data_IF_684977817849
#
_entry.id   IF_684977817849
#
_cell.length_a   1.000
_cell.length_b   1.000
_cell.length_c   1.000
_cell.angle_alpha   90.00
_cell.angle_beta   90.00
_cell.angle_gamma   90.00
#
_symmetry.space_group_name_H-M   'P 1'
#
loop_
_entity.id
_entity.type
_entity.pdbx_description
1 polymer ?
#
# COMPACT_ATOMS: atom_id res chain seq x y z
N UNK A 1 28.77 11.90 -15.33
CA UNK A 1 28.68 11.98 -13.73
C UNK A 1 27.24 13.25 -13.74
N UNK A 2 25.90 12.57 -13.99
CA UNK A 2 25.27 13.72 -13.64
C UNK A 2 25.00 14.55 -12.25
N UNK A 3 24.98 15.10 -12.30
CA UNK A 3 24.65 15.99 -11.06
C UNK A 3 23.64 15.76 -9.95
N UNK A 4 23.49 15.10 -8.82
CA UNK A 4 22.40 15.10 -7.84
C UNK A 4 21.55 16.30 -8.26
N UNK A 5 20.21 15.85 -8.97
CA UNK A 5 19.47 16.63 -9.34
C UNK A 5 18.80 17.56 -7.55
N UNK A 6 19.13 19.06 -7.38
CA UNK A 6 19.04 19.19 -6.02
C UNK A 6 17.24 19.00 -5.42
N UNK A 7 17.13 17.87 -4.54
CA UNK A 7 15.98 18.18 -4.03
C UNK A 7 15.20 19.28 -3.71
N UNK A 8 13.76 19.22 -4.53
CA UNK A 8 13.32 20.62 -4.08
C UNK A 8 12.69 20.64 -3.20
N UNK A 9 12.69 22.08 -2.73
CA UNK A 9 12.25 22.63 -1.33
C UNK A 9 10.90 22.44 -1.01
N UNK A 10 10.39 21.57 -0.20
CA UNK A 10 8.94 21.11 0.10
C UNK A 10 8.35 22.64 0.95
N UNK A 11 7.52 23.12 0.25
CA UNK A 11 6.75 24.62 1.33
C UNK A 11 5.98 24.22 2.02
N UNK A 12 5.36 24.68 3.23
CA UNK A 12 4.04 24.16 3.88
C UNK A 12 2.82 24.12 3.28
N UNK A 13 2.64 25.45 2.18
CA UNK A 13 1.29 25.25 0.85
C UNK A 13 1.75 23.85 0.20
N UNK A 14 2.41 23.53 -0.13
CA UNK A 14 2.46 22.24 -0.61
C UNK A 14 1.90 20.80 0.29
N UNK A 15 2.50 20.62 1.69
CA UNK A 15 2.05 19.94 2.27
C UNK A 15 0.60 20.20 2.80
N UNK A 16 -0.20 21.46 3.00
CA UNK A 16 -1.36 22.06 3.34
C UNK A 16 -1.79 21.41 1.42
N UNK A 17 -1.80 21.94 0.55
CA UNK A 17 -2.39 21.00 -0.18
C UNK A 17 -2.87 20.01 -0.76
N UNK A 18 -1.46 18.61 -0.10
CA UNK A 18 -1.65 17.57 -0.57
C UNK A 18 -2.30 16.88 0.65
N UNK A 19 -2.62 17.37 1.49
CA UNK A 19 -3.16 16.72 3.33
C UNK A 19 -4.52 17.54 3.22
N UNK A 20 -5.35 18.63 1.74
CA UNK A 20 -6.42 18.80 1.53
C UNK A 20 -6.84 17.67 0.85
N UNK A 21 -6.05 17.41 -0.18
CA UNK A 21 -6.19 16.29 -1.37
C UNK A 21 -6.70 14.84 -0.24
N UNK A 22 -5.53 14.47 0.28
CA UNK A 22 -6.04 13.20 0.86
C UNK A 22 -7.01 12.76 2.42
N UNK A 23 -7.69 14.78 2.75
CA UNK A 23 -8.13 14.21 3.84
C UNK A 23 -9.62 15.08 3.49
N UNK A 24 -10.42 14.56 2.39
CA UNK A 24 -12.12 14.54 2.21
C UNK A 24 -12.26 16.79 2.14
N UNK A 25 -12.10 16.77 0.99
CA UNK A 25 -13.11 17.50 0.70
C UNK A 25 -13.55 17.44 -1.04
N UNK A 26 -14.72 17.43 -0.74
CA UNK A 26 -15.77 16.97 -2.29
C UNK A 26 -15.38 18.17 -3.28
N UNK A 27 -15.01 18.97 -2.80
CA UNK A 27 -14.49 20.44 -3.83
C UNK A 27 -13.25 20.50 -4.22
N UNK A 28 -13.32 19.37 -5.65
CA UNK A 28 -12.65 19.25 -6.86
C UNK A 28 -11.99 20.17 -7.18
N UNK A 29 -12.78 21.62 -7.26
CA UNK A 29 -12.29 22.74 -8.06
C UNK A 29 -11.67 23.42 -6.87
N UNK A 30 -11.95 23.67 -5.84
CA UNK A 30 -10.92 24.45 -5.23
C UNK A 30 -9.89 23.98 -4.84
N UNK A 31 -9.88 22.15 -5.01
CA UNK A 31 -8.36 21.81 -5.11
C UNK A 31 -7.72 22.36 -6.22
N UNK A 32 -8.02 22.11 -7.35
CA UNK A 32 -7.97 21.97 -8.86
C UNK A 32 -6.87 23.60 -9.10
N UNK A 33 -8.19 24.83 -8.34
CA UNK A 33 -7.52 26.05 -8.21
C UNK A 33 -6.80 26.08 -7.32
N UNK A 34 -6.83 25.72 -6.37
CA UNK A 34 -5.09 25.81 -5.90
C UNK A 34 -3.39 24.74 -6.33
N UNK A 35 -4.17 23.85 -6.65
CA UNK A 35 -3.02 23.17 -7.32
C UNK A 35 -2.27 23.97 -8.36
N UNK A 36 -3.40 24.62 -9.38
CA UNK A 36 -3.05 25.64 -10.39
C UNK A 36 -1.95 27.07 -9.81
N UNK A 37 -2.50 27.49 -8.79
CA UNK A 37 -1.42 28.60 -8.28
C UNK A 37 -0.38 27.94 -7.65
N UNK A 38 -0.07 26.79 -7.35
CA UNK A 38 1.40 26.43 -7.05
C UNK A 38 1.77 25.78 -7.96
N UNK A 39 1.16 25.21 -9.30
CA UNK A 39 1.75 24.64 -10.04
C UNK A 39 2.34 25.79 -11.57
N UNK A 40 1.59 26.31 -11.18
CA UNK A 40 1.69 27.63 -12.12
C UNK A 40 1.01 27.76 -13.43
N UNK A 41 -0.21 26.93 -13.41
CA UNK A 41 -0.41 26.89 -14.68
C UNK A 41 -1.46 25.30 -14.64
N UNK A 42 -2.71 25.75 -15.16
CA UNK A 42 -3.32 24.81 -15.21
C UNK A 42 -3.58 23.27 -15.92
N UNK A 43 -2.25 23.44 -16.97
CA UNK A 43 -2.00 22.42 -17.53
C UNK A 43 -0.89 21.69 -16.88
N UNK A 44 -0.22 22.05 -16.05
CA UNK A 44 0.93 22.06 -15.20
C UNK A 44 -0.04 21.06 -13.71
N UNK A 45 -0.82 21.70 -13.46
CA UNK A 45 -1.92 20.73 -12.61
C UNK A 45 -2.78 19.88 -12.90
N UNK A 46 -2.99 19.66 -14.23
CA UNK A 46 -3.49 18.80 -14.97
C UNK A 46 -2.93 17.40 -14.65
N UNK A 47 -1.76 17.75 -14.77
CA UNK A 47 -0.54 16.76 -14.76
C UNK A 47 -0.13 15.94 -13.50
N UNK A 48 0.14 16.82 -12.55
CA UNK A 48 0.15 16.33 -11.33
C UNK A 48 -1.03 16.08 -10.28
N UNK A 49 -2.07 16.54 -10.48
CA UNK A 49 -2.78 15.65 -9.75
C UNK A 49 -3.09 13.98 -9.72
N UNK A 50 -3.03 13.26 -10.75
CA UNK A 50 -3.14 11.91 -10.56
C UNK A 50 -1.83 11.62 -9.98
N UNK A 51 -0.75 12.35 -9.84
CA UNK A 51 0.51 11.64 -9.22
C UNK A 51 -0.03 11.86 -7.96
N UNK A 52 -0.17 12.41 -7.28
CA UNK A 52 -0.96 12.69 -5.79
C UNK A 52 -1.55 11.96 -5.41
N UNK A 53 -2.46 10.62 -6.38
CA UNK A 53 -2.99 9.80 -5.82
C UNK A 53 -1.92 8.20 -4.99
N UNK A 54 -2.61 7.78 -4.05
CA UNK A 54 -1.38 6.48 -3.70
C UNK A 54 -1.37 5.80 -4.44
N UNK A 55 -0.03 5.44 -5.06
CA UNK A 55 0.63 4.32 -5.70
C UNK A 55 1.39 3.35 -5.29
N UNK A 56 0.61 2.02 -4.01
CA UNK A 56 1.64 1.20 -3.47
C UNK A 56 2.39 0.20 -3.93
N UNK A 57 1.82 0.20 -5.38
CA UNK A 57 2.75 -0.63 -6.43
C UNK A 57 4.35 -0.08 -6.51
N UNK A 58 4.07 1.34 -7.17
CA UNK A 58 5.64 2.19 -6.69
C UNK A 58 6.37 2.42 -5.78
N UNK A 59 5.77 2.58 -4.78
CA UNK A 59 5.81 2.19 -3.07
C UNK A 59 6.66 1.22 -2.66
N UNK A 60 6.82 0.13 -3.20
CA UNK A 60 7.28 -1.37 -3.09
C UNK A 60 8.69 -0.97 -2.67
N UNK A 61 9.63 -1.61 -1.49
CA UNK A 61 10.90 -1.14 -1.25
C UNK A 61 11.49 -2.36 -1.91
N UNK A 62 10.67 -3.38 -1.50
CA UNK A 62 11.10 -4.81 -1.75
C UNK A 62 10.42 -5.19 -3.16
N UNK A 63 11.32 -5.70 -3.62
CA UNK A 63 11.07 -6.33 -5.31
C UNK A 63 10.24 -7.24 -4.70
N UNK A 64 9.06 -7.78 -5.58
CA UNK A 64 8.53 -9.44 -5.77
C UNK A 64 9.43 -10.45 -5.51
N UNK A 65 10.11 -10.07 -6.70
CA UNK A 65 10.91 -11.58 -7.12
C UNK A 65 12.49 -11.36 -6.07
N UNK A 66 12.62 -10.09 -5.22
CA UNK A 66 13.89 -10.79 -4.49
C UNK A 66 14.05 -12.21 -4.01
N UNK A 67 15.47 -12.39 -4.38
CA UNK A 67 15.98 -13.39 -4.00
C UNK A 67 16.47 -14.22 -2.95
N UNK A 68 15.79 -13.10 -2.03
CA UNK A 68 16.81 -13.54 -0.47
C UNK A 68 15.30 -13.91 -0.06
N UNK A 69 13.99 -13.72 -0.58
CA UNK A 69 12.77 -14.11 0.44
C UNK A 69 12.44 -14.91 -0.68
N UNK A 70 11.38 -16.35 -0.86
CA UNK A 70 10.10 -16.92 -1.27
C UNK A 70 8.73 -16.78 -0.28
N UNK A 71 8.15 -15.46 -1.09
CA UNK A 71 6.34 -15.40 -1.34
C UNK A 71 5.93 -16.25 -1.42
N UNK A 72 4.76 -17.10 -1.04
CA UNK A 72 3.18 -17.60 -1.65
C UNK A 72 2.02 -17.34 -1.11
N UNK A 73 1.45 -17.20 -1.72
CA UNK A 73 -0.43 -17.29 -1.62
C UNK A 73 -0.79 -18.36 -1.34
N UNK A 74 -1.77 -18.39 -0.28
CA UNK A 74 -1.52 -19.98 0.58
C UNK A 74 -3.24 -19.79 1.10
N UNK A 75 -3.85 -20.80 0.99
CA UNK A 75 -5.06 -20.38 2.29
C UNK A 75 -4.87 -21.34 3.28
N UNK A 76 -5.80 -21.18 4.63
CA UNK A 76 -5.62 -22.32 5.93
C UNK A 76 -7.90 -21.94 6.33
N UNK A 77 -7.58 -23.09 7.00
CA UNK A 77 -8.75 -23.16 8.12
C UNK A 77 -9.05 -22.08 9.07
N UNK A 78 -9.02 -20.72 9.12
CA UNK A 78 -9.69 -19.77 10.15
C UNK A 78 -11.05 -20.23 10.84
N UNK A 79 -11.30 -19.34 11.78
CA UNK A 79 -12.65 -19.55 12.62
C UNK A 79 -14.06 -19.45 12.03
N UNK A 80 -14.00 -18.89 10.98
CA UNK A 80 -15.31 -18.19 10.02
C UNK A 80 -15.55 -19.16 8.84
N UNK A 81 -14.18 -19.68 8.20
CA UNK A 81 -13.80 -20.24 7.11
C UNK A 81 -13.11 -20.47 6.63
N UNK A 82 -12.78 -20.51 5.12
CA UNK A 82 -11.14 -20.75 4.89
C UNK A 82 -11.05 -19.16 4.39
N UNK A 83 -9.50 -18.57 5.19
CA UNK A 83 -9.05 -17.77 4.75
C UNK A 83 -7.72 -17.42 3.61
N UNK A 84 -7.12 -16.48 3.05
CA UNK A 84 -6.54 -16.59 2.15
C UNK A 84 -4.91 -15.85 2.93
N UNK A 85 -3.88 -15.94 2.78
CA UNK A 85 -2.65 -15.19 3.20
C UNK A 85 -1.92 -15.29 2.18
N UNK A 86 -0.79 -14.18 2.43
CA UNK A 86 0.82 -13.91 2.07
C UNK A 86 1.03 -14.39 2.96
N UNK A 87 1.85 -15.47 2.81
CA UNK A 87 2.81 -15.86 3.57
C UNK A 87 4.67 -15.82 2.77
N UNK A 88 5.57 -15.06 3.64
CA UNK A 88 6.79 -15.03 3.30
C UNK A 88 8.01 -15.27 4.09
N UNK A 89 8.94 -16.49 3.62
CA UNK A 89 9.74 -17.15 4.03
C UNK A 89 11.36 -16.51 3.77
N UNK A 90 12.28 -16.54 4.98
CA UNK A 90 13.92 -16.42 4.13
C UNK A 90 14.28 -17.25 3.09
N UNK A 91 14.53 -17.27 1.93
CA UNK A 91 15.06 -18.19 0.85
C UNK A 91 15.64 -18.88 1.17
N UNK A 92 16.41 -18.99 2.53
CA UNK A 92 17.86 -19.95 2.71
C UNK A 92 17.63 -20.31 4.48
N UNK A 93 16.37 -20.15 4.92
CA UNK A 93 16.07 -20.63 6.14
C UNK A 93 16.51 -21.90 6.21
N UNK A 94 17.31 -21.76 7.88
CA UNK A 94 17.81 -22.90 8.43
C UNK A 94 17.24 -22.90 9.95
N UNK A 95 16.02 -24.27 9.90
CA UNK A 95 15.35 -24.57 11.32
C UNK A 95 14.49 -23.60 11.59
N UNK A 96 13.82 -23.84 12.82
CA UNK A 96 12.56 -22.75 13.01
C UNK A 96 13.05 -21.44 13.78
N UNK A 97 12.64 -20.54 12.56
CA UNK A 97 12.50 -18.76 13.10
C UNK A 97 11.26 -18.66 13.36
N UNK A 98 10.92 -17.10 14.09
CA UNK A 98 9.60 -16.42 15.00
C UNK A 98 8.87 -16.01 13.58
N UNK A 99 7.74 -16.33 14.06
CA UNK A 99 6.41 -15.55 12.94
C UNK A 99 6.05 -14.51 13.64
N UNK A 100 5.59 -13.69 12.57
CA UNK A 100 5.04 -12.61 12.38
C UNK A 100 3.60 -12.35 11.96
N UNK A 101 2.51 -12.04 12.66
CA UNK A 101 1.84 -11.48 11.58
C UNK A 101 0.99 -10.61 10.96
N UNK A 102 1.75 -9.89 9.88
CA UNK A 102 1.20 -8.57 9.47
C UNK A 102 -0.17 -8.65 9.37
N UNK A 103 -0.87 -7.77 9.86
CA UNK A 103 -2.34 -7.34 10.16
C UNK A 103 -2.27 -5.40 8.77
N UNK A 104 -3.29 -5.74 8.17
CA UNK A 104 -3.38 -4.95 7.03
C UNK A 104 -4.49 -3.98 7.62
N UNK A 105 -4.80 -3.36 7.37
CA UNK A 105 -6.12 -1.84 7.58
C UNK A 105 -7.20 -1.69 6.65
N UNK A 106 -7.44 -0.97 6.07
CA UNK A 106 -9.02 -1.18 5.35
C UNK A 106 -9.11 -0.99 3.84
N UNK A 107 -7.45 -1.69 3.35
CA UNK A 107 -7.87 -1.54 2.13
C UNK A 107 -7.14 -3.19 1.85
N UNK A 108 -7.24 -3.86 2.72
CA UNK A 108 -7.15 -5.55 2.26
C UNK A 108 -5.37 -5.56 2.13
N UNK A 109 -5.35 -6.72 1.45
CA UNK A 109 -4.13 -7.33 1.56
C UNK A 109 -3.39 -6.76 -0.13
N UNK A 110 -3.28 -5.61 0.50
CA UNK A 110 -2.79 -4.50 -0.98
C UNK A 110 -1.08 -5.27 -1.55
N UNK A 111 -0.06 -4.40 -2.40
CA UNK A 111 0.93 -4.73 -2.92
C UNK A 111 2.03 -4.13 -1.62
N UNK A 112 1.45 -3.18 -0.74
CA UNK A 112 2.28 -2.24 0.57
C UNK A 112 2.45 -3.82 1.27
N UNK A 113 1.17 -4.60 1.50
CA UNK A 113 1.14 -4.74 2.80
C UNK A 113 2.17 -6.58 2.51
N UNK A 114 1.93 -6.69 0.99
CA UNK A 114 2.64 -7.77 0.39
C UNK A 114 4.19 -7.50 0.43
N UNK A 115 4.65 -6.50 0.68
CA UNK A 115 6.06 -5.30 0.31
C UNK A 115 6.88 -5.71 2.08
N UNK A 116 5.72 -5.19 3.16
CA UNK A 116 6.10 -5.42 4.46
C UNK A 116 6.01 -6.85 5.13
N UNK A 117 5.38 -7.29 4.63
CA UNK A 117 5.67 -9.10 4.78
C UNK A 117 7.23 -9.68 4.02
N UNK A 118 7.68 -9.33 2.97
CA UNK A 118 8.41 -9.10 3.08
C UNK A 118 9.92 -8.54 3.16
N UNK A 119 9.60 -7.51 3.54
CA UNK A 119 10.73 -6.61 4.68
C UNK A 119 10.59 -7.27 5.89
N UNK A 120 9.49 -8.07 6.61
CA UNK A 120 9.70 -8.68 7.85
C UNK A 120 10.60 -10.14 7.64
N UNK A 121 10.58 -10.76 6.16
CA UNK A 121 11.30 -12.23 6.36
C UNK A 121 12.41 -11.25 6.16
N UNK A 122 12.87 -10.60 5.29
CA UNK A 122 14.27 -10.25 5.21
C UNK A 122 14.95 -10.12 6.36
N UNK A 123 14.36 -9.53 7.57
CA UNK A 123 14.63 -9.83 8.80
C UNK A 123 14.75 -11.01 9.95
N UNK A 124 14.62 -11.86 9.10
CA UNK A 124 15.22 -13.44 9.42
C UNK A 124 13.78 -13.84 10.43
N UNK A 125 12.78 -13.54 9.78
CA UNK A 125 11.13 -13.83 10.18
C UNK A 125 10.68 -14.82 9.29
N UNK A 126 9.58 -15.20 9.62
CA UNK A 126 8.51 -16.08 8.81
C UNK A 126 7.19 -15.27 8.88
N UNK A 127 7.17 -14.53 7.58
CA UNK A 127 6.01 -13.77 7.82
C UNK A 127 4.59 -14.09 7.26
N UNK A 128 3.39 -13.79 8.11
CA UNK A 128 2.09 -14.30 7.27
C UNK A 128 0.88 -13.01 7.46
N UNK A 129 0.86 -13.19 6.27
CA UNK A 129 -0.04 -11.59 5.58
C UNK A 129 -1.59 -11.99 5.37
N UNK A 130 -2.52 -12.26 6.40
CA UNK A 130 -3.51 -12.14 6.57
C UNK A 130 -4.46 -11.84 5.32
N UNK A 131 -5.78 -12.09 4.57
CA UNK A 131 -6.57 -11.11 3.72
C UNK A 131 -7.63 -11.33 4.44
N UNK A 132 -8.18 -10.13 5.38
CA UNK A 132 -9.30 -9.76 5.88
C UNK A 132 -10.83 -9.87 5.42
N UNK A 133 -10.66 -10.12 4.16
CA UNK A 133 -12.22 -9.65 3.14
C UNK A 133 -11.72 -11.44 2.61
N UNK A 134 -11.25 -12.28 2.72
CA UNK A 134 -11.37 -13.53 2.35
C UNK A 134 -12.92 -13.94 2.52
N UNK A 135 -13.71 -13.54 3.62
CA UNK A 135 -15.19 -14.01 3.44
C UNK A 135 -15.67 -13.34 2.75
N UNK A 136 -15.31 -12.60 1.94
CA UNK A 136 -16.33 -11.66 0.91
C UNK A 136 -15.42 -11.73 -0.72
N UNK A 137 -14.60 -13.26 -0.86
CA UNK A 137 -13.94 -13.17 -1.54
C UNK A 137 -12.01 -12.94 -1.85
N UNK A 138 -12.05 -12.23 -1.03
CA UNK A 138 -10.83 -11.70 -1.12
C UNK A 138 -10.75 -10.59 -1.34
N UNK A 139 -9.43 -9.82 -1.31
CA UNK A 139 -8.88 -8.22 -1.35
C UNK A 139 -8.92 -7.83 -2.99
N UNK A 140 -10.01 -6.97 -3.54
CA UNK A 140 -10.06 -6.49 -4.57
C UNK A 140 -8.56 -5.75 -5.03
N UNK A 141 -8.60 -5.17 -6.54
CA UNK A 141 -7.58 -4.99 -6.92
C UNK A 141 -8.20 -3.05 -6.94
N UNK A 142 -9.15 -2.75 -6.35
CA UNK A 142 -9.38 -1.71 -6.52
C UNK A 142 -9.70 -1.22 -4.93
N UNK A 143 -9.15 -0.63 -4.75
CA UNK A 143 -9.02 0.39 -3.55
C UNK A 143 -10.32 0.88 -2.42
N UNK A 144 -11.28 1.85 -2.81
CA UNK A 144 -11.96 1.85 -2.52
C UNK A 144 -13.15 0.93 -2.53
N UNK A 145 -13.36 -0.28 -3.49
CA UNK A 145 -14.43 -1.17 -3.55
C UNK A 145 -13.62 -2.13 -2.44
N UNK A 146 -12.61 -2.29 -1.97
CA UNK A 146 -11.74 -2.91 -0.76
C UNK A 146 -12.50 -2.25 0.49
N UNK A 147 -12.35 -0.88 0.97
CA UNK A 147 -12.91 -0.37 1.63
C UNK A 147 -13.98 -0.13 1.86
N UNK A 148 -15.02 -0.29 1.08
CA UNK A 148 -16.60 -0.39 1.35
C UNK A 148 -16.93 -2.00 1.50
N UNK A 149 -15.87 -2.75 1.35
CA UNK A 149 -16.37 -4.31 1.56
C UNK A 149 -15.75 -4.37 2.95
N UNK A 150 -14.71 -3.89 3.36
CA UNK A 150 -14.96 -3.96 5.37
C UNK A 150 -16.26 -3.71 5.79
N UNK A 151 -17.32 -2.52 5.03
CA UNK A 151 -18.07 -2.15 6.31
C UNK A 151 -19.04 -2.97 5.94
N UNK A 152 -18.81 -4.67 5.18
CA UNK A 152 -20.08 -5.52 5.23
C UNK A 152 -19.66 -6.93 5.86
N UNK A 153 -18.44 -6.45 6.76
CA UNK A 153 -17.92 -7.48 7.29
C UNK A 153 -19.03 -7.75 8.35
N UNK A 154 -19.27 -8.82 8.89
CA UNK A 154 -19.87 -9.71 10.00
C UNK A 154 -19.03 -9.19 11.62
N UNK A 155 -19.40 -8.78 12.48
CA UNK A 155 -18.40 -7.88 13.45
C UNK A 155 -18.06 -9.35 14.80
#
# INVERSE_FOLDING_TARGET
MTEPVAKPVITQAMIDAYDEYTHLTLDRRRFMEQLTRLAGSGAAAAAIAPMLAANYAQAAIVAEDDSRVKGEDITYQGSSGEMKAHLVKPADQSGKLGTVIVIHENRGLNPHIRDVARRVALEDFVALAPDFLSPLGGTPSDEDKARDMFAKLDP
#
